data_IF_882416969307
#
_entry.id   IF_882416969307
#
_cell.length_a   1.000
_cell.length_b   1.000
_cell.length_c   1.000
_cell.angle_alpha   90.00
_cell.angle_beta   90.00
_cell.angle_gamma   90.00
#
_symmetry.space_group_name_H-M   'P 1'
#
loop_
_entity.id
_entity.type
_entity.pdbx_description
1 polymer ?
#
# COMPACT_ATOMS: atom_id res chain seq x y z
N UNK A 1 34.76 29.68 -21.06
CA UNK A 1 33.68 29.19 -21.21
C UNK A 1 33.06 27.36 -20.04
N UNK A 2 32.41 28.17 -18.87
CA UNK A 2 31.93 27.30 -17.95
C UNK A 2 31.10 26.48 -18.79
N UNK A 3 30.85 25.03 -19.13
CA UNK A 3 29.77 24.23 -19.53
C UNK A 3 29.13 23.37 -18.16
N UNK A 4 28.32 23.85 -17.86
CA UNK A 4 26.81 23.67 -17.23
C UNK A 4 26.72 22.77 -17.52
N UNK A 5 27.04 21.20 -16.99
CA UNK A 5 26.82 20.50 -17.04
C UNK A 5 25.69 20.14 -15.88
N UNK A 6 24.19 20.58 -16.46
CA UNK A 6 23.38 19.77 -15.82
C UNK A 6 23.33 18.60 -15.40
N UNK A 7 23.78 18.08 -14.26
CA UNK A 7 23.66 16.57 -13.73
C UNK A 7 22.22 16.31 -13.78
N UNK A 8 22.05 15.48 -14.69
CA UNK A 8 20.27 14.91 -14.53
C UNK A 8 20.04 14.48 -13.12
N UNK A 9 19.01 15.24 -12.64
CA UNK A 9 18.30 15.16 -11.46
C UNK A 9 17.96 14.05 -10.70
N UNK A 10 18.70 13.40 -10.64
CA UNK A 10 18.59 11.69 -9.84
C UNK A 10 17.22 11.40 -9.66
N UNK A 11 16.61 10.14 -10.49
CA UNK A 11 15.20 10.28 -10.88
C UNK A 11 15.16 9.86 -9.44
N UNK A 12 14.07 10.30 -8.71
CA UNK A 12 13.91 9.51 -7.34
C UNK A 12 13.85 7.92 -7.21
N UNK A 13 14.35 7.65 -6.74
CA UNK A 13 13.91 6.02 -6.33
C UNK A 13 12.24 5.18 -6.35
N UNK A 14 11.83 4.86 -6.99
CA UNK A 14 10.49 4.03 -7.06
C UNK A 14 10.51 3.45 -5.81
N UNK A 15 10.95 2.79 -5.18
CA UNK A 15 10.58 1.91 -4.05
C UNK A 15 11.66 2.49 -3.14
N UNK A 16 11.35 2.76 -2.05
CA UNK A 16 12.68 3.54 -0.82
C UNK A 16 12.14 2.66 0.11
N UNK A 17 12.76 1.72 0.65
CA UNK A 17 13.05 1.18 2.03
C UNK A 17 13.29 1.64 3.20
N UNK A 18 12.77 1.40 4.34
CA UNK A 18 12.85 2.63 5.32
C UNK A 18 12.45 1.59 6.72
N UNK A 19 13.68 1.37 7.70
CA UNK A 19 13.51 0.58 8.70
C UNK A 19 12.77 1.00 9.94
N UNK A 20 11.42 0.85 10.09
CA UNK A 20 11.08 1.94 10.98
C UNK A 20 9.47 1.18 10.96
N UNK A 21 8.64 2.30 11.60
CA UNK A 21 7.08 1.48 12.16
C UNK A 21 6.30 2.88 11.19
N UNK A 22 5.33 1.74 9.95
CA UNK A 22 4.55 2.83 9.28
C UNK A 22 3.72 3.87 9.90
N UNK A 23 3.40 3.45 11.22
CA UNK A 23 2.93 4.39 11.95
C UNK A 23 3.43 6.03 12.54
N UNK A 24 4.54 5.65 12.39
CA UNK A 24 5.66 6.80 13.16
C UNK A 24 6.02 7.77 11.94
N UNK A 25 4.99 7.21 10.59
CA UNK A 25 5.20 8.18 9.43
C UNK A 25 4.66 9.79 9.83
N UNK A 26 5.29 10.77 8.97
CA UNK A 26 4.48 11.84 8.74
C UNK A 26 2.60 11.37 8.42
N UNK A 27 1.89 11.67 9.16
CA UNK A 27 -0.07 11.24 8.57
C UNK A 27 -0.68 12.27 7.50
N UNK A 28 0.74 12.59 6.76
CA UNK A 28 0.19 13.43 5.36
C UNK A 28 0.31 12.79 4.25
N UNK A 29 0.51 11.29 4.10
CA UNK A 29 0.86 10.80 3.29
C UNK A 29 -0.77 9.84 2.56
N UNK A 30 -0.53 9.17 1.70
CA UNK A 30 -1.36 7.95 0.95
C UNK A 30 -1.08 6.52 2.05
N UNK A 31 -1.91 5.65 2.19
CA UNK A 31 -1.22 4.36 2.94
C UNK A 31 -1.88 2.79 2.54
N UNK A 32 -1.60 2.15 1.99
CA UNK A 32 -1.86 1.01 1.41
C UNK A 32 -1.72 -0.81 2.12
N UNK A 33 -2.39 -1.24 2.24
CA UNK A 33 -2.48 -2.63 2.63
C UNK A 33 -3.64 -3.49 2.07
N UNK A 34 -2.76 -5.15 2.16
CA UNK A 34 -3.88 -5.66 1.71
C UNK A 34 -4.88 -6.35 2.79
N UNK A 35 -6.20 -6.69 2.01
CA UNK A 35 -7.22 -7.48 3.15
C UNK A 35 -8.22 -8.22 2.02
N UNK A 36 -8.88 -9.20 2.98
CA UNK A 36 -9.79 -9.57 2.26
C UNK A 36 -11.15 -9.23 1.67
N UNK A 37 -12.02 -9.45 0.65
CA UNK A 37 -13.33 -8.89 0.31
C UNK A 37 -14.25 -9.45 1.67
N UNK A 38 -14.11 -10.02 2.45
CA UNK A 38 -14.94 -10.47 3.32
C UNK A 38 -14.03 -8.83 4.80
N UNK A 39 -13.63 -8.03 4.80
CA UNK A 39 -12.97 -7.59 5.41
C UNK A 39 -12.66 -8.28 6.65
N UNK A 40 -12.38 -9.29 6.81
CA UNK A 40 -12.24 -9.94 8.70
C UNK A 40 -10.42 -9.60 8.23
N UNK A 41 -10.60 -8.13 9.13
CA UNK A 41 -8.72 -7.63 9.41
C UNK A 41 -8.63 -8.07 10.65
N UNK A 42 -8.67 -9.76 10.89
CA UNK A 42 -8.73 -9.86 12.67
C UNK A 42 -7.41 -10.68 12.81
N UNK A 43 -6.50 -10.07 12.02
CA UNK A 43 -4.97 -10.83 12.76
C UNK A 43 -3.78 -9.66 12.27
N UNK A 44 -2.67 -9.54 12.54
CA UNK A 44 -1.17 -8.69 12.22
C UNK A 44 -1.84 -7.02 12.23
N UNK A 45 -1.08 -6.53 10.98
CA UNK A 45 -1.23 -4.73 10.82
C UNK A 45 -2.62 -4.68 10.09
N UNK A 46 -3.36 -5.56 9.91
CA UNK A 46 -4.80 -5.71 9.63
C UNK A 46 -5.64 -4.79 10.83
N UNK A 47 -5.17 -5.56 11.69
CA UNK A 47 -6.26 -5.23 12.89
C UNK A 47 -6.06 -3.93 13.37
N UNK A 48 -4.54 -3.35 13.41
CA UNK A 48 -4.50 -2.07 13.75
C UNK A 48 -4.79 -0.71 13.00
N UNK A 49 -4.67 -0.95 11.56
CA UNK A 49 -5.56 -0.46 10.67
C UNK A 49 -7.17 -0.21 11.03
N UNK A 50 -7.66 -1.60 11.04
CA UNK A 50 -8.94 -1.36 11.50
C UNK A 50 -8.98 0.25 12.98
N UNK A 51 -8.31 -0.55 13.62
CA UNK A 51 -8.22 0.50 14.94
C UNK A 51 -8.37 1.53 14.98
N UNK A 52 -7.36 1.81 13.79
CA UNK A 52 -7.27 3.74 13.90
C UNK A 52 -7.64 4.00 12.71
N UNK A 53 -8.43 3.03 11.61
CA UNK A 53 -9.30 4.05 10.67
C UNK A 53 -10.75 3.76 10.23
N UNK A 54 -11.30 2.71 11.20
CA UNK A 54 -12.06 2.27 11.43
C UNK A 54 -12.87 1.62 9.77
N UNK A 55 -13.96 2.23 9.52
CA UNK A 55 -14.60 2.41 8.53
C UNK A 55 -15.20 0.83 7.80
N UNK A 56 -14.72 -0.20 8.52
CA UNK A 56 -15.14 -1.61 7.97
C UNK A 56 -16.88 -1.58 7.11
N UNK A 57 -17.43 -0.97 7.29
CA UNK A 57 -18.80 -0.86 6.79
C UNK A 57 -18.82 -0.37 5.36
N UNK A 58 -17.98 1.11 5.62
CA UNK A 58 -17.87 1.63 4.53
C UNK A 58 -17.19 0.97 3.17
N UNK A 59 -15.91 0.37 3.41
CA UNK A 59 -15.65 -0.83 2.62
C UNK A 59 -16.13 -1.73 2.36
N UNK A 60 -17.13 -2.65 2.92
CA UNK A 60 -18.09 -3.84 2.66
C UNK A 60 -19.21 -3.02 1.83
N UNK A 61 -19.36 -1.64 1.76
CA UNK A 61 -20.80 -0.88 0.56
C UNK A 61 -19.97 -0.76 -0.58
N UNK A 62 -18.63 -0.66 -0.94
CA UNK A 62 -17.78 -0.40 -1.66
C UNK A 62 -17.76 -1.37 -3.05
N UNK A 63 -18.34 -2.58 -2.32
CA UNK A 63 -18.61 -4.17 -2.71
C UNK A 63 -17.05 -4.69 -3.93
N UNK A 64 -15.88 -4.50 -3.38
CA UNK A 64 -14.99 -4.56 -4.33
C UNK A 64 -14.30 -5.98 -3.91
N UNK A 65 -13.69 -6.38 -5.39
CA UNK A 65 -13.70 -8.28 -5.28
C UNK A 65 -12.32 -8.08 -5.34
N UNK A 66 -11.42 -9.24 -5.42
CA UNK A 66 -10.32 -9.79 -5.54
C UNK A 66 -9.93 -9.15 -6.53
N UNK A 67 -8.79 -8.19 -6.76
CA UNK A 67 -7.79 -7.88 -8.24
C UNK A 67 -8.47 -5.89 -8.17
N UNK A 68 -9.23 -5.52 -6.99
CA UNK A 68 -9.52 -4.36 -6.59
C UNK A 68 -8.99 -3.45 -5.61
N UNK A 69 -9.18 -2.09 -5.42
CA UNK A 69 -8.97 -1.96 -4.91
C UNK A 69 -10.01 -0.84 -3.99
N UNK A 70 -10.13 -0.64 -2.62
CA UNK A 70 -11.00 -0.35 -1.71
C UNK A 70 -10.61 1.10 -1.28
N UNK A 71 -11.56 2.50 -0.84
CA UNK A 71 -10.54 3.49 -0.71
C UNK A 71 -11.26 3.87 0.64
N UNK A 72 -10.71 4.67 1.45
CA UNK A 72 -11.28 5.47 2.43
C UNK A 72 -10.55 6.53 2.30
N UNK A 73 -11.28 7.74 2.82
CA UNK A 73 -10.28 9.26 3.03
C UNK A 73 -10.30 9.37 4.22
N UNK A 74 -9.32 9.57 5.08
CA UNK A 74 -9.62 10.13 6.26
C UNK A 74 -8.24 11.13 6.33
N UNK A 75 -8.72 12.25 7.43
CA UNK A 75 -8.03 13.48 7.48
C UNK A 75 -7.17 14.01 6.47
N UNK A 76 -7.85 13.94 4.91
CA UNK A 76 -6.99 14.28 3.40
C UNK A 76 -6.44 13.71 3.13
N UNK A 77 -6.23 11.92 3.77
CA UNK A 77 -5.29 11.50 2.78
C UNK A 77 -6.11 10.12 2.34
N UNK A 78 -5.65 9.23 1.55
CA UNK A 78 -6.34 8.25 0.90
C UNK A 78 -5.95 7.44 1.59
N UNK A 79 -6.47 6.25 2.00
CA UNK A 79 -6.12 4.78 2.61
C UNK A 79 -6.72 3.61 1.62
N UNK A 80 -5.96 2.92 1.31
CA UNK A 80 -6.29 1.86 -0.31
C UNK A 80 -5.86 0.59 0.42
N UNK A 81 -7.29 -0.07 0.41
CA UNK A 81 -7.01 -1.43 0.63
C UNK A 81 -7.17 -2.46 -0.72
N UNK A 82 -6.27 -3.08 -0.44
CA UNK A 82 -6.04 -3.82 -1.78
C UNK A 82 -6.94 -5.08 -1.37
N UNK A 83 -7.74 -5.65 -2.37
CA UNK A 83 -8.55 -6.76 -1.93
C UNK A 83 -7.71 -7.76 -3.08
N UNK A 84 -7.13 -8.78 -2.35
CA UNK A 84 -6.23 -9.62 -2.83
C UNK A 84 -6.94 -10.95 -2.89
N UNK A 85 -7.66 -11.23 -2.05
CA UNK A 85 -8.41 -12.77 -1.51
C UNK A 85 -9.99 -12.38 -1.40
N UNK A 86 -10.74 -13.52 -1.43
CA UNK A 86 -11.63 -13.67 -1.06
C UNK A 86 -12.46 -13.28 0.51
N UNK A 87 -11.77 -14.33 1.14
CA UNK A 87 -11.93 -15.00 2.35
C UNK A 87 -10.90 -14.56 3.47
N UNK A 88 -10.70 -13.78 4.38
CA UNK A 88 -9.31 -13.96 5.14
C UNK A 88 -8.27 -15.21 5.51
N UNK A 89 -8.77 -16.59 5.22
CA UNK A 89 -7.89 -17.76 5.35
C UNK A 89 -7.42 -18.08 3.87
N UNK A 90 -8.20 -17.98 2.88
CA UNK A 90 -7.55 -17.64 1.47
C UNK A 90 -6.23 -17.31 1.38
N UNK A 91 -5.65 -17.90 0.27
CA UNK A 91 -4.04 -16.87 -0.16
C UNK A 91 -4.27 -15.90 -1.18
N UNK A 92 -3.75 -15.03 -1.53
CA UNK A 92 -3.69 -14.34 -2.43
C UNK A 92 -2.85 -14.65 -3.55
N UNK A 93 -3.09 -14.46 -4.73
CA UNK A 93 -2.35 -14.58 -5.72
C UNK A 93 -1.37 -13.55 -6.16
N UNK A 94 -0.47 -13.79 -7.44
CA UNK A 94 0.53 -11.88 -7.76
C UNK A 94 -0.79 -12.34 -8.82
N UNK A 95 -1.17 -12.20 -9.37
CA UNK A 95 -2.58 -11.73 -10.20
C UNK A 95 -3.31 -10.64 -9.36
N UNK A 96 -3.88 -11.13 -8.54
CA UNK A 96 -4.66 -10.88 -7.41
C UNK A 96 -3.98 -9.55 -6.95
N UNK A 97 -2.68 -9.93 -6.32
CA UNK A 97 -2.07 -8.67 -5.83
C UNK A 97 -1.84 -7.78 -7.40
N UNK A 98 -1.30 -8.14 -8.77
CA UNK A 98 -1.03 -7.04 -9.71
C UNK A 98 -2.28 -6.24 -10.08
N UNK A 99 -3.72 -6.88 -10.34
CA UNK A 99 -4.70 -6.05 -10.49
C UNK A 99 -5.48 -4.89 -9.43
N UNK A 100 -5.28 -5.49 -8.10
CA UNK A 100 -5.22 -4.12 -6.99
C UNK A 100 -4.74 -3.43 -7.12
N UNK A 101 -3.17 -3.36 -7.64
CA UNK A 101 -2.58 -2.43 -7.23
C UNK A 101 -2.53 -1.24 -8.63
N UNK A 102 -2.89 -1.94 -9.67
CA UNK A 102 -3.36 -1.33 -11.13
C UNK A 102 -4.56 -0.23 -10.85
N UNK A 103 -5.61 -0.88 -10.37
CA UNK A 103 -6.54 -0.16 -9.72
C UNK A 103 -6.22 0.92 -8.60
N UNK A 104 -5.31 0.51 -7.67
CA UNK A 104 -5.01 1.31 -7.02
C UNK A 104 -4.02 3.05 -7.46
N UNK A 105 -3.33 2.34 -8.78
CA UNK A 105 -2.37 3.23 -9.34
C UNK A 105 -3.37 4.32 -10.36
N UNK A 106 -4.54 3.55 -10.78
CA UNK A 106 -5.65 4.57 -11.80
C UNK A 106 -6.30 5.76 -10.93
N UNK A 107 -6.66 5.11 -9.51
CA UNK A 107 -7.24 6.22 -8.50
C UNK A 107 -6.23 7.29 -8.40
N UNK A 108 -5.00 6.62 -7.77
CA UNK A 108 -3.46 7.79 -7.71
C UNK A 108 -3.37 8.84 -8.53
N UNK A 109 -3.04 8.26 -9.52
CA UNK A 109 -3.37 9.33 -11.05
C UNK A 109 -4.58 10.60 -10.81
N UNK A 110 -5.60 9.77 -10.81
CA UNK A 110 -6.88 10.36 -10.80
C UNK A 110 -6.80 11.50 -9.84
N UNK A 111 -6.49 11.61 -8.70
CA UNK A 111 -6.60 11.88 -7.59
C UNK A 111 -5.42 13.02 -7.20
N UNK A 112 -4.21 12.88 -7.80
CA UNK A 112 -3.19 13.56 -7.57
C UNK A 112 -1.91 13.23 -6.35
N UNK A 113 -2.19 11.37 -6.18
CA UNK A 113 -1.68 10.84 -4.92
C UNK A 113 0.13 10.73 -5.79
N UNK A 114 1.05 11.18 -5.46
CA UNK A 114 2.15 11.12 -5.83
C UNK A 114 2.92 10.53 -4.67
N UNK A 115 2.82 9.82 -3.47
CA UNK A 115 3.40 9.23 -2.40
C UNK A 115 2.49 8.14 -1.87
N UNK A 116 3.11 7.07 -1.33
CA UNK A 116 2.44 6.46 -1.04
C UNK A 116 3.20 5.45 0.25
N UNK A 117 2.78 4.90 1.57
CA UNK A 117 3.25 4.32 2.38
C UNK A 117 2.73 2.82 2.41
N UNK A 118 3.49 1.96 2.27
CA UNK A 118 2.88 0.57 2.86
C UNK A 118 3.98 -0.39 3.38
N UNK A 119 3.76 -1.39 4.19
CA UNK A 119 4.13 -2.22 4.78
C UNK A 119 4.52 -3.23 3.80
N UNK A 120 5.61 -4.01 3.83
CA UNK A 120 5.66 -5.54 3.16
C UNK A 120 4.48 -6.35 2.66
N UNK A 121 3.45 -5.45 1.86
CA UNK A 121 2.34 -6.53 1.55
C UNK A 121 2.11 -8.02 1.15
N UNK A 122 1.26 -8.37 1.01
CA UNK A 122 0.78 -10.16 0.38
C UNK A 122 2.29 -10.94 0.72
N UNK A 123 2.95 -10.16 1.74
CA UNK A 123 4.62 -11.19 2.87
C UNK A 123 3.90 -11.45 4.26
N UNK A 124 4.81 -12.61 4.62
CA UNK A 124 4.06 -13.21 5.83
C UNK A 124 2.99 -14.07 5.70
N UNK A 125 1.82 -14.04 6.32
CA UNK A 125 0.62 -14.86 6.50
C UNK A 125 0.02 -15.19 4.94
N UNK A 126 0.12 -14.57 4.33
CA UNK A 126 -0.12 -14.38 2.75
C UNK A 126 1.14 -15.20 1.95
N UNK A 127 1.58 -15.43 2.39
CA UNK A 127 3.12 -16.62 1.71
C UNK A 127 3.66 -15.82 0.47
N UNK A 128 3.19 -14.67 -0.06
CA UNK A 128 3.83 -14.29 -1.55
C UNK A 128 5.24 -13.82 -1.25
N UNK A 129 6.48 -14.09 -2.07
CA UNK A 129 7.81 -13.79 -1.93
C UNK A 129 8.11 -12.09 -1.96
N UNK A 130 8.62 -11.18 -1.16
CA UNK A 130 8.73 -9.87 -1.41
C UNK A 130 9.73 -9.74 -2.57
N UNK A 131 10.37 -10.40 -3.07
CA UNK A 131 11.58 -10.23 -4.36
C UNK A 131 10.41 -10.23 -5.25
N UNK A 132 9.49 -11.13 -5.89
CA UNK A 132 8.52 -11.21 -6.94
C UNK A 132 7.52 -9.53 -6.74
N UNK A 133 6.98 -9.63 -5.51
CA UNK A 133 6.15 -8.58 -4.94
C UNK A 133 6.51 -7.19 -5.18
N UNK A 134 7.97 -6.98 -5.06
CA UNK A 134 8.75 -5.49 -5.39
C UNK A 134 8.88 -5.26 -7.02
N UNK A 135 9.02 -6.24 -7.67
CA UNK A 135 9.13 -6.29 -8.75
C UNK A 135 7.98 -6.03 -9.78
N UNK A 136 6.92 -6.29 -9.07
CA UNK A 136 5.29 -6.26 -9.72
C UNK A 136 4.72 -5.21 -9.11
N UNK A 137 5.30 -4.11 -8.13
CA UNK A 137 5.05 -2.55 -7.72
C UNK A 137 6.17 -1.82 -8.67
N UNK A 138 7.47 -1.92 -8.76
CA UNK A 138 8.05 -1.53 -10.26
C UNK A 138 7.85 -1.50 -11.31
N UNK A 139 6.86 -2.70 -11.74
CA UNK A 139 6.18 -2.99 -12.86
C UNK A 139 4.91 -2.15 -13.03
N UNK A 140 3.86 -1.68 -12.31
CA UNK A 140 3.15 -1.07 -12.11
C UNK A 140 3.27 0.49 -12.34
N UNK A 141 4.02 1.21 -10.77
CA UNK A 141 4.26 2.21 -10.83
C UNK A 141 5.54 3.03 -11.36
N UNK A 142 5.86 2.20 -12.50
CA UNK A 142 7.06 2.83 -13.49
C UNK A 142 6.55 3.82 -14.07
N UNK A 143 7.33 5.19 -14.42
CA UNK A 143 6.98 5.96 -15.19
C UNK A 143 5.93 7.25 -14.85
N UNK A 144 4.93 6.56 -14.16
CA UNK A 144 4.26 7.36 -13.19
C UNK A 144 4.14 8.49 -12.14
N UNK A 145 5.21 8.80 -11.90
CA UNK A 145 6.27 9.60 -10.66
C UNK A 145 5.71 9.56 -9.54
N UNK A 146 4.82 8.01 -9.26
CA UNK A 146 4.65 7.92 -7.87
C UNK A 146 5.39 7.48 -7.21
N UNK A 147 5.92 7.55 -6.03
CA UNK A 147 7.25 7.19 -4.93
C UNK A 147 6.62 6.11 -4.17
N UNK A 148 7.12 5.04 -3.49
CA UNK A 148 6.84 4.31 -2.90
C UNK A 148 7.56 3.89 -1.59
N UNK A 149 7.75 4.14 -0.54
CA UNK A 149 8.19 4.06 0.93
C UNK A 149 7.48 2.60 1.52
N UNK A 150 8.65 1.65 1.97
CA UNK A 150 8.14 0.34 1.93
C UNK A 150 8.65 0.43 3.81
N UNK A 151 7.90 0.45 5.03
CA UNK A 151 8.11 0.02 6.06
C UNK A 151 8.27 -1.61 6.77
N UNK A 152 9.76 -1.91 6.78
CA UNK A 152 9.90 -3.16 7.32
C UNK A 152 9.91 -4.12 8.88
N UNK A 153 9.70 -2.80 9.62
CA UNK A 153 9.87 -3.07 10.91
C UNK A 153 8.10 -3.40 10.96
N UNK A 154 7.87 -4.55 11.93
CA UNK A 154 7.03 -5.26 12.51
C UNK A 154 6.14 -3.97 13.66
N UNK A 155 4.88 -3.89 13.73
CA UNK A 155 4.52 -3.26 14.45
C UNK A 155 4.38 -3.43 16.13
N UNK A 156 4.71 -2.85 16.92
CA UNK A 156 4.51 -3.67 18.56
C UNK A 156 3.45 -2.55 19.32
N UNK A 157 2.52 -3.25 20.11
CA UNK A 157 1.63 -2.44 21.11
C UNK A 157 2.01 -1.47 21.86
N UNK A 158 3.58 -1.34 21.74
CA UNK A 158 4.83 0.15 22.47
C UNK A 158 4.03 1.15 22.13
N UNK A 159 4.17 1.18 20.64
CA UNK A 159 4.03 2.46 19.92
C UNK A 159 2.51 3.05 19.62
N UNK A 160 1.38 2.77 20.73
CA UNK A 160 0.30 2.96 21.02
C UNK A 160 -0.03 3.63 22.47
N UNK A 161 1.21 4.20 22.67
CA UNK A 161 0.92 4.98 24.05
C UNK A 161 1.76 6.50 23.38
#
# INVERSE_FOLDING_TARGET
FQVWLERPALKPELLKQVTSNLFDSPNDEALAHCISADCRMGVDTAVLLKQKFGGVSELLKQRKAPGQSAVLLREGHFIYYLVTKQRAFHKPTYTSLLHSLEDMRSHCIQNGVHKLLMPRIGCGLDQLEWTKVAKILEQVFMDTGITITIYSLPWTTASMN
#
